data_IF_151587742424
#
_entry.id   IF_151587742424
#
_cell.length_a   1.000
_cell.length_b   1.000
_cell.length_c   1.000
_cell.angle_alpha   90.00
_cell.angle_beta   90.00
_cell.angle_gamma   90.00
#
_symmetry.space_group_name_H-M   'P 1'
#
loop_
_entity.id
_entity.type
_entity.pdbx_description
1 polymer ?
#
# COMPACT_ATOMS: atom_id res chain seq x y z
N UNK A 1 56.52 -18.45 -2.88
CA UNK A 1 56.64 -16.77 -2.09
C UNK A 1 55.35 -16.72 -2.13
N UNK A 2 54.00 -16.91 -1.73
CA UNK A 2 52.77 -16.31 -0.99
C UNK A 2 52.54 -15.22 -0.78
N UNK A 3 51.84 -14.37 -1.24
CA UNK A 3 52.25 -12.79 -1.18
C UNK A 3 51.80 -12.50 0.43
N UNK A 4 52.73 -12.26 1.01
CA UNK A 4 53.35 -11.78 2.64
C UNK A 4 51.92 -12.01 3.25
N UNK A 5 51.65 -12.01 4.01
CA UNK A 5 50.14 -11.93 5.21
C UNK A 5 49.97 -10.43 5.59
N UNK A 6 50.75 -9.56 5.39
CA UNK A 6 50.53 -8.12 5.06
C UNK A 6 49.53 -8.17 4.44
N UNK A 7 49.68 -8.57 3.25
CA UNK A 7 48.85 -7.94 1.80
C UNK A 7 47.46 -8.57 1.86
N UNK A 8 47.20 -9.39 2.17
CA UNK A 8 45.85 -10.34 2.57
C UNK A 8 44.93 -9.81 3.56
N UNK A 9 45.60 -9.32 4.60
CA UNK A 9 44.35 -8.95 6.05
C UNK A 9 43.30 -7.69 5.42
N UNK A 10 43.52 -6.53 4.21
CA UNK A 10 42.91 -5.33 4.08
C UNK A 10 41.88 -6.28 3.21
N UNK A 11 42.15 -7.66 2.67
CA UNK A 11 41.01 -7.92 1.78
C UNK A 11 40.16 -8.44 2.79
N UNK A 12 40.60 -9.35 3.66
CA UNK A 12 39.87 -9.14 4.69
C UNK A 12 38.28 -8.55 5.92
N UNK A 13 39.23 -7.46 5.62
CA UNK A 13 38.44 -6.03 6.11
C UNK A 13 37.42 -5.35 5.28
N UNK A 14 37.82 -5.89 3.82
CA UNK A 14 37.05 -5.49 2.74
C UNK A 14 35.69 -6.21 2.89
N UNK A 15 36.18 -7.53 2.84
CA UNK A 15 35.06 -8.70 2.84
C UNK A 15 34.45 -8.98 3.58
N UNK A 16 34.49 -8.07 4.83
CA UNK A 16 33.81 -8.76 6.04
C UNK A 16 32.98 -7.12 6.18
N UNK A 17 33.33 -5.88 5.39
CA UNK A 17 32.70 -4.92 5.65
C UNK A 17 31.79 -4.79 4.46
N UNK A 18 31.35 -5.34 3.04
CA UNK A 18 30.88 -5.85 2.30
C UNK A 18 29.15 -6.38 2.59
N UNK A 19 29.60 -7.65 3.31
CA UNK A 19 28.57 -8.21 3.83
C UNK A 19 28.08 -7.56 5.06
N UNK A 20 28.80 -6.78 6.06
CA UNK A 20 28.50 -5.97 7.11
C UNK A 20 27.24 -5.46 6.57
N UNK A 21 27.74 -3.97 5.63
CA UNK A 21 27.21 -3.05 5.07
C UNK A 21 26.07 -3.94 4.31
N UNK A 22 25.56 -4.71 4.01
CA UNK A 22 24.32 -5.43 3.13
C UNK A 22 23.31 -5.75 4.40
N UNK A 23 23.95 -6.65 5.40
CA UNK A 23 23.26 -6.70 6.46
C UNK A 23 22.56 -5.48 7.01
N UNK A 24 23.47 -4.83 7.26
CA UNK A 24 22.81 -3.55 7.92
C UNK A 24 21.97 -2.89 7.18
N UNK A 25 21.94 -2.80 5.71
CA UNK A 25 20.96 -2.25 4.88
C UNK A 25 19.84 -2.98 4.70
N UNK A 26 20.03 -4.67 4.70
CA UNK A 26 19.19 -5.31 4.53
C UNK A 26 17.93 -5.59 6.00
N UNK A 27 18.58 -5.12 6.92
CA UNK A 27 17.79 -4.16 8.12
C UNK A 27 17.49 -3.09 8.02
N UNK A 28 17.68 -1.94 8.10
CA UNK A 28 17.13 -0.74 7.46
C UNK A 28 16.01 -0.51 6.96
N UNK A 29 16.14 -1.41 5.44
CA UNK A 29 15.48 -1.38 4.33
C UNK A 29 14.48 -2.81 4.53
N UNK A 30 14.28 -3.79 5.53
CA UNK A 30 13.62 -4.95 5.56
C UNK A 30 12.39 -4.28 5.89
N UNK A 31 11.76 -3.63 6.82
CA UNK A 31 10.29 -3.20 7.03
C UNK A 31 9.90 -2.66 6.86
N UNK A 32 10.53 -2.10 4.91
CA UNK A 32 9.63 -1.32 4.13
C UNK A 32 9.05 -2.58 3.27
N UNK A 33 9.73 -3.56 3.00
CA UNK A 33 9.03 -4.20 1.67
C UNK A 33 7.81 -4.42 1.87
N UNK A 34 6.77 -4.58 0.37
CA UNK A 34 5.59 -5.08 0.32
C UNK A 34 5.40 -6.04 -0.11
N UNK A 35 6.22 -7.20 -0.93
CA UNK A 35 6.30 -8.23 -0.86
C UNK A 35 6.53 -9.20 0.32
N UNK A 36 5.56 -9.92 0.78
CA UNK A 36 5.35 -10.67 1.87
C UNK A 36 6.33 -11.78 2.00
N UNK A 37 6.53 -12.43 0.93
CA UNK A 37 8.20 -13.65 0.38
C UNK A 37 9.47 -12.82 0.44
N UNK A 38 9.48 -11.83 -0.10
CA UNK A 38 10.43 -11.34 0.40
C UNK A 38 10.95 -10.39 1.34
N UNK A 39 9.74 -9.49 2.27
CA UNK A 39 9.91 -9.41 3.39
C UNK A 39 10.44 -10.78 4.90
N UNK A 40 10.09 -11.88 4.54
CA UNK A 40 10.09 -12.76 5.51
C UNK A 40 11.63 -13.40 5.10
N UNK A 41 11.66 -13.42 3.42
CA UNK A 41 13.78 -13.72 3.23
C UNK A 41 14.36 -12.58 3.57
N UNK A 42 14.36 -11.31 4.08
CA UNK A 42 14.94 -10.34 4.99
C UNK A 42 16.13 -10.53 5.97
N UNK A 43 15.22 -11.44 7.24
CA UNK A 43 15.78 -11.74 8.38
C UNK A 43 17.31 -12.29 7.80
N UNK A 44 16.74 -13.80 7.68
CA UNK A 44 17.96 -14.39 7.24
C UNK A 44 18.76 -13.98 6.41
N UNK A 45 18.95 -13.43 5.43
CA UNK A 45 20.01 -12.58 4.69
C UNK A 45 20.42 -11.62 5.58
N UNK A 46 20.40 -11.04 6.29
CA UNK A 46 20.81 -10.06 7.47
C UNK A 46 21.60 -10.86 8.39
N UNK A 47 21.03 -11.93 8.80
CA UNK A 47 22.13 -12.70 9.74
C UNK A 47 22.90 -13.26 9.27
N UNK A 48 22.99 -13.62 7.91
CA UNK A 48 23.66 -14.42 7.11
C UNK A 48 24.80 -12.91 6.48
N UNK A 49 24.65 -11.57 6.57
CA UNK A 49 25.72 -10.34 6.59
C UNK A 49 26.28 -10.22 7.74
N UNK A 50 25.82 -10.23 8.76
CA UNK A 50 26.41 -9.64 10.15
C UNK A 50 27.33 -10.97 10.62
N UNK A 51 26.74 -12.47 10.40
CA UNK A 51 27.29 -13.17 10.83
C UNK A 51 28.86 -13.49 10.17
N UNK A 52 28.59 -13.63 8.78
CA UNK A 52 29.59 -13.82 8.20
C UNK A 52 30.47 -12.62 8.17
N UNK A 53 30.24 -11.71 7.66
CA UNK A 53 31.34 -10.42 8.51
C UNK A 53 32.06 -10.86 9.86
N UNK A 54 31.03 -11.17 10.63
CA UNK A 54 32.17 -11.57 11.76
C UNK A 54 32.96 -12.44 11.95
N UNK A 55 32.38 -13.41 10.73
CA UNK A 55 33.80 -15.07 10.85
C UNK A 55 34.80 -14.15 9.60
N UNK A 56 34.84 -13.19 8.95
CA UNK A 56 35.91 -12.68 8.06
C UNK A 56 36.80 -12.23 8.74
N UNK A 57 36.03 -10.73 10.02
CA UNK A 57 36.91 -10.16 10.72
C UNK A 57 37.67 -11.26 11.69
N UNK A 58 37.36 -12.43 11.89
CA UNK A 58 37.80 -13.29 13.14
C UNK A 58 38.80 -14.27 12.29
N UNK A 59 38.46 -14.55 11.19
CA UNK A 59 39.88 -14.67 10.07
C UNK A 59 41.36 -14.04 9.82
N UNK A 60 40.41 -12.47 9.57
CA UNK A 60 41.68 -11.33 9.43
C UNK A 60 42.18 -11.57 10.94
N UNK A 61 41.72 -11.34 11.94
CA UNK A 61 42.13 -11.06 13.52
C UNK A 61 43.44 -12.64 13.81
N UNK A 62 42.93 -13.87 13.44
CA UNK A 62 44.15 -14.78 13.74
C UNK A 62 44.98 -14.37 12.60
N UNK A 63 44.84 -14.19 11.16
CA UNK A 63 45.82 -13.81 10.25
C UNK A 63 46.61 -12.65 11.00
N UNK A 64 46.89 -12.00 11.72
CA UNK A 64 47.44 -10.67 11.93
C UNK A 64 48.69 -11.31 13.48
N UNK A 65 48.01 -12.48 13.79
CA UNK A 65 49.32 -13.48 14.64
C UNK A 65 49.44 -13.17 16.04
N UNK A 66 48.12 -12.49 16.59
CA UNK A 66 48.15 -12.25 17.82
C UNK A 66 48.40 -13.46 19.02
N UNK A 67 49.01 -13.11 19.77
CA UNK A 67 49.95 -14.08 21.11
C UNK A 67 48.70 -14.59 21.71
N UNK A 68 48.21 -16.06 21.60
CA UNK A 68 47.02 -16.55 22.01
C UNK A 68 47.41 -17.83 22.86
N UNK A 69 46.60 -18.24 24.03
CA UNK A 69 46.86 -19.54 25.13
C UNK A 69 46.45 -21.02 24.13
N UNK A 70 46.74 -22.20 23.84
CA UNK A 70 46.44 -23.14 23.60
C UNK A 70 44.41 -23.45 23.75
N UNK A 71 44.10 -23.09 25.25
CA UNK A 71 43.08 -22.84 25.56
C UNK A 71 42.19 -21.73 24.25
N UNK A 72 42.83 -20.70 24.36
CA UNK A 72 42.16 -19.27 23.72
C UNK A 72 41.83 -19.95 21.79
N UNK A 73 42.92 -20.70 21.03
CA UNK A 73 43.47 -21.13 19.99
C UNK A 73 41.95 -22.14 19.60
N UNK A 74 42.03 -22.99 20.31
CA UNK A 74 41.00 -23.59 20.37
C UNK A 74 39.38 -23.39 20.26
N UNK A 75 39.34 -22.55 21.31
CA UNK A 75 37.52 -22.07 21.19
C UNK A 75 37.27 -20.77 19.68
N UNK A 76 38.84 -20.32 19.65
CA UNK A 76 38.67 -19.47 18.44
C UNK A 76 38.21 -20.20 16.80
N UNK A 77 39.12 -21.36 16.81
CA UNK A 77 38.76 -22.45 15.85
C UNK A 77 36.60 -22.86 15.89
N UNK A 78 36.55 -23.05 16.68
CA UNK A 78 35.25 -23.37 17.35
C UNK A 78 33.97 -22.39 17.26
N UNK A 79 34.34 -21.28 17.65
CA UNK A 79 33.94 -20.05 17.21
C UNK A 79 33.68 -19.86 15.58
N UNK A 80 34.79 -19.74 15.08
CA UNK A 80 35.07 -19.62 13.76
C UNK A 80 34.36 -20.99 12.70
N UNK A 81 34.31 -22.06 13.27
CA UNK A 81 33.27 -23.16 12.47
C UNK A 81 32.47 -22.88 13.13
N UNK A 82 31.88 -22.66 13.93
CA UNK A 82 29.84 -22.28 14.42
C UNK A 82 29.38 -21.08 13.45
N UNK A 83 30.43 -19.34 12.96
CA UNK A 83 29.73 -18.56 12.80
C UNK A 83 29.72 -19.10 10.87
N UNK A 84 30.57 -19.61 10.48
CA UNK A 84 30.78 -20.28 9.73
C UNK A 84 29.61 -20.94 8.96
N UNK A 85 28.94 -22.12 9.87
CA UNK A 85 28.27 -22.90 9.39
C UNK A 85 26.51 -22.00 9.51
N UNK A 86 26.58 -21.30 10.59
CA UNK A 86 25.10 -20.37 10.97
C UNK A 86 25.26 -19.48 9.51
N UNK A 87 26.07 -18.74 8.97
CA UNK A 87 26.18 -18.14 8.35
C UNK A 87 25.74 -18.50 6.85
N UNK A 88 25.67 -19.66 6.29
CA UNK A 88 25.75 -20.78 5.46
C UNK A 88 24.00 -21.24 5.47
N UNK A 89 23.66 -21.66 6.63
CA UNK A 89 22.39 -21.74 7.24
C UNK A 89 21.69 -20.64 6.99
N UNK A 90 21.96 -19.57 7.15
CA UNK A 90 20.86 -18.54 7.30
C UNK A 90 20.88 -17.96 5.24
N UNK A 91 21.79 -18.21 4.88
CA UNK A 91 21.71 -18.05 3.69
C UNK A 91 20.70 -18.55 2.78
N UNK A 92 21.05 -20.33 3.29
CA UNK A 92 20.31 -21.68 2.76
C UNK A 92 18.73 -20.97 3.03
N UNK A 93 18.45 -20.53 4.73
CA UNK A 93 16.89 -20.22 4.78
C UNK A 93 16.72 -19.05 4.03
N UNK A 94 17.12 -17.91 3.60
CA UNK A 94 17.15 -17.07 2.48
C UNK A 94 16.54 -17.16 1.27
N UNK A 95 17.58 -18.52 0.66
CA UNK A 95 16.88 -19.13 -0.62
C UNK A 95 15.65 -19.97 -0.58
N UNK A 96 15.37 -20.80 0.67
CA UNK A 96 14.75 -21.24 0.82
C UNK A 96 12.99 -20.32 0.69
N UNK A 97 13.03 -19.10 1.68
CA UNK A 97 11.89 -18.43 1.60
C UNK A 97 11.79 -17.53 0.44
N UNK A 98 12.72 -17.12 -0.18
CA UNK A 98 12.46 -17.01 -1.77
C UNK A 98 11.88 -17.66 -2.65
N UNK A 99 12.20 -18.63 -2.35
CA UNK A 99 11.33 -20.21 -3.34
C UNK A 99 10.00 -20.46 -3.00
N UNK A 100 9.67 -20.01 -1.77
CA UNK A 100 8.08 -20.49 -0.93
C UNK A 100 6.76 -19.39 -1.19
N UNK A 101 5.98 -20.28 -2.21
CA UNK A 101 4.92 -19.10 -3.01
C UNK A 101 3.92 -19.18 -1.97
N UNK A 102 3.56 -20.08 -1.25
CA UNK A 102 2.57 -20.49 -0.02
C UNK A 102 2.93 -20.67 1.42
N UNK A 103 2.21 -20.95 2.29
CA UNK A 103 2.64 -21.77 3.75
C UNK A 103 3.16 -22.82 3.89
N UNK A 104 2.15 -24.18 2.74
CA UNK A 104 3.15 -25.56 2.43
C UNK A 104 4.16 -25.68 1.97
N UNK A 105 4.64 -24.64 0.79
CA UNK A 105 5.60 -24.88 0.19
C UNK A 105 6.97 -23.97 0.93
N UNK A 106 6.08 -23.40 1.93
CA UNK A 106 7.09 -22.37 2.87
C UNK A 106 7.85 -23.66 3.82
N UNK A 107 6.59 -24.59 4.65
CA UNK A 107 7.01 -25.67 5.70
C UNK A 107 8.30 -26.85 5.10
N UNK A 108 7.49 -26.72 3.74
CA UNK A 108 8.68 -28.21 2.80
C UNK A 108 10.31 -27.17 2.86
N UNK A 109 10.06 -25.99 2.12
CA UNK A 109 11.67 -25.85 1.72
C UNK A 109 12.33 -25.61 2.78
N UNK A 110 11.57 -24.63 4.06
CA UNK A 110 12.59 -24.72 5.09
C UNK A 110 13.34 -26.15 5.87
N UNK A 111 12.36 -27.24 5.14
CA UNK A 111 13.25 -28.68 5.60
C UNK A 111 14.77 -29.09 4.71
N UNK A 112 14.97 -27.95 3.85
CA UNK A 112 16.29 -27.80 2.92
C UNK A 112 17.59 -27.36 4.09
N UNK A 113 17.27 -26.47 4.92
CA UNK A 113 18.51 -25.55 5.38
C UNK A 113 18.49 -27.47 6.80
N UNK A 114 17.31 -27.49 7.27
CA UNK A 114 17.51 -28.19 8.36
C UNK A 114 18.08 -29.76 8.14
N UNK A 115 18.08 -30.48 6.53
CA UNK A 115 18.63 -30.89 6.05
C UNK A 115 20.03 -30.89 5.62
N UNK A 116 20.55 -30.41 5.35
CA UNK A 116 21.82 -29.82 5.30
C UNK A 116 22.50 -29.57 6.59
N UNK A 117 22.08 -29.10 7.86
CA UNK A 117 22.55 -28.97 8.51
C UNK A 117 22.29 -30.70 9.58
N UNK A 118 21.72 -31.32 9.06
CA UNK A 118 21.67 -32.84 9.57
C UNK A 118 23.04 -32.91 8.95
N UNK A 119 23.02 -33.44 7.85
CA UNK A 119 24.72 -33.47 6.70
C UNK A 119 25.58 -33.39 7.51
N UNK A 120 25.48 -31.96 7.73
CA UNK A 120 27.06 -31.22 8.20
C UNK A 120 27.06 -31.71 9.30
N UNK A 121 26.14 -31.78 10.61
CA UNK A 121 26.33 -32.37 11.96
C UNK A 121 27.13 -34.23 11.51
N UNK A 122 26.42 -34.61 10.52
CA UNK A 122 26.89 -35.95 10.78
C UNK A 122 28.51 -36.65 10.15
N UNK A 123 28.82 -35.12 9.39
CA UNK A 123 30.38 -35.69 9.08
C UNK A 123 31.09 -34.65 9.99
N UNK A 124 30.72 -33.91 10.94
CA UNK A 124 31.52 -33.20 11.81
C UNK A 124 31.64 -34.65 13.06
N UNK A 125 30.59 -35.05 13.32
CA UNK A 125 30.57 -36.36 14.18
C UNK A 125 31.86 -37.51 13.34
N UNK A 126 31.47 -37.60 12.38
CA UNK A 126 32.44 -38.99 11.36
C UNK A 126 33.69 -38.77 11.72
N UNK A 127 34.49 -37.24 11.41
CA UNK A 127 35.47 -36.82 11.46
C UNK A 127 36.41 -36.86 12.74
N UNK A 128 35.25 -36.10 13.56
CA UNK A 128 36.08 -36.59 15.06
C UNK A 128 36.78 -37.95 15.39
N UNK A 129 36.25 -38.84 15.03
CA UNK A 129 36.92 -40.10 15.05
C UNK A 129 38.08 -40.70 14.44
N UNK A 130 38.23 -39.70 13.33
CA UNK A 130 39.26 -40.54 12.15
C UNK A 130 40.62 -39.04 11.88
N UNK A 131 40.41 -37.53 12.49
CA UNK A 131 41.32 -36.80 12.81
C UNK A 131 41.41 -36.13 13.96
N UNK A 132 42.71 -35.38 14.28
CA UNK A 132 42.93 -34.84 15.32
C UNK A 132 43.76 -33.46 15.19
N UNK A 133 43.40 -32.61 16.22
CA UNK A 133 44.39 -31.39 16.16
C UNK A 133 43.98 -30.23 14.69
N UNK A 134 44.58 -29.79 14.39
CA UNK A 134 44.53 -28.62 13.46
C UNK A 134 43.91 -28.58 12.05
N UNK A 135 44.09 -30.96 11.67
CA UNK A 135 43.62 -31.27 10.63
C UNK A 135 42.43 -31.62 10.76
N UNK A 136 41.66 -31.90 11.88
CA UNK A 136 40.22 -32.13 12.71
C UNK A 136 39.78 -30.81 11.86
N UNK A 137 40.21 -29.59 12.38
CA UNK A 137 39.69 -28.06 12.04
C UNK A 137 39.51 -27.71 10.88
N UNK A 138 40.75 -27.92 10.03
CA UNK A 138 40.66 -27.52 8.18
C UNK A 138 39.91 -28.59 7.71
N UNK A 139 39.83 -29.90 7.81
CA UNK A 139 38.71 -31.28 7.26
C UNK A 139 37.15 -30.14 7.32
N UNK A 140 36.53 -29.84 8.62
CA UNK A 140 35.82 -29.74 9.14
C UNK A 140 35.18 -27.82 8.51
N UNK A 141 36.29 -26.98 8.24
CA UNK A 141 35.93 -25.70 7.73
C UNK A 141 35.72 -26.19 6.23
N UNK A 142 36.30 -26.85 5.75
CA UNK A 142 36.13 -27.87 3.90
C UNK A 142 34.82 -28.52 3.86
N UNK A 143 34.23 -29.34 5.06
CA UNK A 143 33.15 -30.22 4.80
C UNK A 143 32.25 -29.09 5.02
N UNK A 144 32.29 -28.08 5.91
CA UNK A 144 31.05 -26.84 5.71
C UNK A 144 30.73 -26.10 5.16
N UNK A 145 31.74 -25.79 3.94
CA UNK A 145 32.14 -24.66 2.57
C UNK A 145 31.36 -26.16 1.73
N UNK A 146 31.55 -27.31 1.56
CA UNK A 146 30.80 -28.21 0.76
C UNK A 146 29.47 -28.86 1.01
N UNK A 147 29.19 -28.69 2.30
CA UNK A 147 28.09 -29.15 2.46
C UNK A 147 26.94 -28.30 2.43
N UNK A 148 27.38 -26.71 3.26
CA UNK A 148 26.17 -25.37 3.83
C UNK A 148 26.47 -24.73 2.21
N UNK A 149 27.70 -24.08 2.19
CA UNK A 149 28.22 -23.19 1.24
C UNK A 149 27.57 -23.04 -0.18
N UNK A 150 27.71 -24.17 -0.65
CA UNK A 150 27.78 -24.35 -2.06
C UNK A 150 25.67 -24.79 -2.74
N UNK A 151 25.26 -25.71 -1.72
CA UNK A 151 23.72 -25.49 -1.26
C UNK A 151 23.70 -24.21 -1.48
N UNK A 152 23.32 -23.32 -0.04
CA UNK A 152 23.08 -22.56 0.26
C UNK A 152 22.92 -21.25 -0.94
N UNK A 153 24.30 -21.22 -1.33
CA UNK A 153 24.53 -20.47 -2.63
C UNK A 153 23.49 -20.83 -4.20
N UNK A 154 23.53 -21.86 -4.41
CA UNK A 154 22.65 -22.59 -5.34
C UNK A 154 20.94 -22.24 -5.08
N UNK A 155 20.77 -22.62 -3.76
CA UNK A 155 19.28 -21.98 -3.41
C UNK A 155 19.27 -20.59 -3.91
N UNK A 156 20.10 -20.04 -2.81
CA UNK A 156 19.60 -18.65 -2.88
C UNK A 156 19.60 -18.24 -4.11
N UNK A 157 20.99 -18.12 -5.51
CA UNK A 157 20.75 -17.99 -6.64
C UNK A 157 19.14 -18.32 -7.38
N UNK A 158 18.53 -19.74 -7.18
CA UNK A 158 17.47 -20.18 -7.95
C UNK A 158 16.47 -19.25 -7.12
N UNK A 159 16.79 -19.11 -6.08
CA UNK A 159 15.32 -17.93 -5.21
C UNK A 159 15.35 -16.75 -6.12
N UNK A 160 16.57 -15.92 -6.35
CA UNK A 160 16.61 -14.33 -7.27
C UNK A 160 16.17 -14.55 -8.45
N UNK A 161 16.49 -15.76 -8.90
CA UNK A 161 16.47 -15.64 -10.44
C UNK A 161 14.74 -16.21 -10.51
N UNK A 162 13.89 -16.68 -9.45
CA UNK A 162 12.59 -16.94 -9.48
C UNK A 162 12.08 -15.28 -9.02
N UNK A 163 12.54 -15.08 -8.57
CA UNK A 163 12.18 -13.47 -7.82
C UNK A 163 12.19 -12.68 -9.20
N UNK A 164 13.10 -12.90 -9.71
CA UNK A 164 13.33 -11.79 -11.20
C UNK A 164 12.00 -11.94 -11.81
N UNK A 165 11.80 -13.69 -12.11
CA UNK A 165 10.77 -13.87 -13.29
C UNK A 165 9.22 -13.22 -12.94
N UNK A 166 8.96 -13.34 -11.82
CA UNK A 166 8.12 -13.11 -11.08
C UNK A 166 7.80 -11.19 -11.77
N UNK A 167 8.70 -10.45 -10.95
CA UNK A 167 9.00 -9.10 -11.87
C UNK A 167 8.85 -8.87 -12.87
N UNK A 168 9.55 -9.62 -13.57
CA UNK A 168 9.78 -8.89 -14.92
C UNK A 168 7.83 -9.43 -15.34
N UNK A 169 7.28 -10.39 -15.17
CA UNK A 169 6.12 -10.51 -15.79
C UNK A 169 5.15 -9.39 -15.26
N UNK A 170 5.59 -8.57 -13.90
CA UNK A 170 4.50 -7.54 -13.32
C UNK A 170 4.96 -6.14 -13.51
N UNK A 171 6.11 -6.19 -14.62
CA UNK A 171 6.43 -4.67 -15.69
C UNK A 171 7.93 -4.35 -15.49
N UNK A 172 8.35 -4.74 -13.96
CA UNK A 172 9.79 -4.11 -13.17
C UNK A 172 10.66 -4.85 -13.84
N UNK A 173 11.02 -4.24 -15.33
CA UNK A 173 12.27 -5.09 -15.70
C UNK A 173 13.79 -4.47 -15.34
N UNK A 174 13.89 -3.27 -14.99
CA UNK A 174 15.12 -3.11 -14.53
C UNK A 174 15.73 -4.08 -13.08
N UNK A 175 14.44 -3.82 -11.91
CA UNK A 175 14.17 -4.35 -10.72
C UNK A 175 14.48 -6.19 -11.07
N UNK A 176 14.26 -7.00 -12.14
CA UNK A 176 14.63 -8.10 -12.24
C UNK A 176 16.25 -8.18 -13.13
N UNK A 177 16.66 -6.73 -13.49
CA UNK A 177 18.20 -6.94 -13.75
C UNK A 177 19.26 -7.39 -12.66
N UNK A 178 18.49 -6.04 -11.62
CA UNK A 178 19.57 -6.48 -10.41
C UNK A 178 19.63 -7.50 -9.44
N UNK A 179 18.22 -7.99 -9.40
CA UNK A 179 18.06 -9.46 -9.57
C UNK A 179 19.26 -10.59 -9.70
N UNK A 180 18.71 -10.53 -10.76
CA UNK A 180 19.67 -11.72 -11.65
C UNK A 180 21.03 -11.51 -11.36
N UNK A 181 21.54 -10.01 -11.64
CA UNK A 181 22.94 -9.61 -10.92
C UNK A 181 23.33 -10.10 -9.58
N UNK A 182 22.51 -10.19 -8.53
CA UNK A 182 22.73 -10.78 -7.70
C UNK A 182 22.80 -12.24 -7.52
N UNK A 183 21.80 -13.28 -7.98
CA UNK A 183 22.09 -14.26 -8.35
C UNK A 183 23.52 -14.61 -9.38
N UNK A 184 23.82 -14.45 -10.25
CA UNK A 184 25.09 -14.74 -10.42
C UNK A 184 26.56 -13.99 -9.23
N UNK A 185 26.27 -13.27 -9.02
CA UNK A 185 27.28 -13.11 -7.58
C UNK A 185 27.25 -13.60 -6.80
N UNK A 186 26.41 -14.01 -5.77
CA UNK A 186 26.05 -15.33 -5.09
C UNK A 186 26.34 -16.96 -5.54
N UNK A 187 26.29 -17.08 -6.84
CA UNK A 187 26.91 -17.92 -7.90
C UNK A 187 27.93 -18.23 -7.86
N UNK A 188 28.78 -17.28 -8.10
CA UNK A 188 30.13 -17.07 -8.40
C UNK A 188 30.38 -17.26 -7.02
N UNK A 189 30.00 -16.43 -6.13
CA UNK A 189 30.75 -16.77 -4.32
C UNK A 189 30.50 -17.84 -4.04
N UNK A 190 29.39 -18.82 -4.16
CA UNK A 190 29.21 -20.32 -3.76
C UNK A 190 29.83 -21.21 -4.31
N UNK A 191 29.97 -21.33 -5.66
CA UNK A 191 30.40 -22.38 -6.90
C UNK A 191 31.84 -22.27 -6.92
N UNK A 192 32.34 -21.20 -7.26
CA UNK A 192 33.67 -21.09 -7.35
C UNK A 192 34.48 -20.41 -5.79
N UNK A 193 34.01 -19.45 -5.37
CA UNK A 193 34.66 -19.15 -4.29
C UNK A 193 34.62 -20.12 -3.04
N UNK A 194 34.08 -21.10 -3.14
CA UNK A 194 33.81 -22.34 -1.88
C UNK A 194 34.04 -23.35 -2.29
N UNK A 195 34.35 -23.60 -3.37
CA UNK A 195 35.03 -24.95 -4.13
C UNK A 195 36.69 -24.81 -3.85
N UNK A 196 37.63 -23.90 -3.97
CA UNK A 196 38.40 -23.92 -4.11
C UNK A 196 38.58 -23.26 -2.84
N UNK A 197 39.23 -24.33 -1.51
CA UNK A 197 39.41 -24.54 -0.19
C UNK A 197 40.55 -24.51 0.58
N UNK A 198 40.92 -24.78 1.67
CA UNK A 198 42.26 -24.90 2.15
C UNK A 198 42.59 -26.65 1.33
N UNK A 199 43.65 -26.77 1.23
CA UNK A 199 43.93 -28.45 1.21
C UNK A 199 44.04 -29.42 2.18
N UNK A 200 43.03 -29.94 1.92
CA UNK A 200 43.01 -30.97 3.14
C UNK A 200 42.87 -32.68 2.81
N UNK A 201 43.10 -33.22 3.72
CA UNK A 201 42.55 -34.73 3.55
C UNK A 201 41.13 -34.82 2.71
N UNK A 202 40.29 -34.09 2.72
CA UNK A 202 38.90 -34.26 2.15
C UNK A 202 39.07 -34.32 0.48
N UNK A 203 38.41 -35.54 0.19
CA UNK A 203 37.90 -34.99 -1.67
C UNK A 203 37.15 -33.95 -2.16
N UNK A 204 37.01 -33.03 -2.85
CA UNK A 204 38.09 -32.75 -4.29
C UNK A 204 39.27 -31.96 -3.82
N UNK A 205 39.21 -31.32 -2.33
CA UNK A 205 40.38 -30.38 -1.63
C UNK A 205 41.62 -30.49 -1.92
N UNK A 206 41.81 -32.51 -1.59
CA UNK A 206 43.22 -32.81 -2.20
C UNK A 206 43.84 -32.56 -3.25
N UNK A 207 42.80 -32.32 -4.62
CA UNK A 207 43.31 -32.04 -5.55
C UNK A 207 43.25 -30.86 -6.42
N UNK A 208 41.72 -30.27 -5.93
CA UNK A 208 41.05 -28.76 -6.03
C UNK A 208 41.26 -27.84 -4.95
N UNK A 209 42.09 -27.11 -4.73
CA UNK A 209 42.46 -26.50 -3.55
C UNK A 209 42.64 -24.82 -3.93
N UNK A 210 42.43 -23.90 -2.94
CA UNK A 210 43.48 -22.48 -3.32
C UNK A 210 44.96 -22.14 -3.88
N UNK A 211 45.68 -23.77 -3.75
CA UNK A 211 47.14 -23.34 -4.02
C UNK A 211 46.83 -23.69 -5.54
N UNK A 212 46.08 -24.45 -6.15
CA UNK A 212 45.43 -24.62 -7.44
C UNK A 212 44.85 -23.93 -8.30
N UNK A 213 44.29 -22.97 -7.35
CA UNK A 213 43.50 -21.50 -8.03
C UNK A 213 44.63 -20.65 -7.81
N UNK A 214 45.42 -20.42 -7.30
CA UNK A 214 46.69 -19.11 -7.38
C UNK A 214 47.58 -19.72 -9.11
N UNK A 215 47.71 -21.46 -8.60
CA UNK A 215 48.55 -21.76 -9.72
C UNK A 215 47.66 -21.31 -10.86
N UNK A 216 46.57 -21.67 -11.57
CA UNK A 216 46.42 -21.24 -12.34
C UNK A 216 45.75 -19.30 -12.87
N UNK A 217 45.38 -18.97 -11.92
CA UNK A 217 44.69 -17.72 -12.14
C UNK A 217 45.99 -16.54 -11.76
N UNK A 218 46.67 -16.73 -10.86
CA UNK A 218 48.20 -15.92 -10.44
C UNK A 218 47.59 -15.27 -9.38
N UNK A 219 46.50 -15.26 -8.65
CA UNK A 219 46.26 -14.34 -7.29
C UNK A 219 45.44 -15.30 -6.43
N UNK A 220 45.26 -14.81 -5.20
CA UNK A 220 44.56 -15.55 -4.19
C UNK A 220 43.43 -15.46 -3.99
N UNK A 221 42.17 -16.72 -4.11
CA UNK A 221 40.99 -17.12 -3.83
C UNK A 221 40.28 -16.05 -2.86
N UNK A 222 40.78 -15.45 -1.98
CA UNK A 222 40.59 -14.76 -0.76
C UNK A 222 39.77 -13.48 -2.09
N UNK A 223 40.94 -12.67 -2.92
CA UNK A 223 40.98 -11.70 -3.47
C UNK A 223 39.26 -11.93 -4.17
N UNK A 224 39.29 -13.12 -4.82
CA UNK A 224 37.90 -13.63 -5.80
C UNK A 224 36.87 -13.65 -4.65
N UNK A 225 36.69 -13.99 -3.67
CA UNK A 225 35.40 -13.96 -2.79
C UNK A 225 35.08 -12.79 -1.93
N UNK A 226 36.18 -11.95 -1.97
CA UNK A 226 35.88 -10.22 -1.28
C UNK A 226 35.10 -9.16 -2.57
N UNK A 227 35.72 -9.89 -4.16
CA UNK A 227 35.32 -9.17 -5.13
C UNK A 227 33.71 -9.49 -5.42
N UNK A 228 33.27 -10.75 -5.81
CA UNK A 228 32.02 -11.52 -5.46
C UNK A 228 31.16 -11.59 -4.40
N UNK A 229 31.66 -10.88 -3.29
CA UNK A 229 30.98 -10.46 -2.40
C UNK A 229 30.59 -9.16 -2.05
N UNK A 230 31.39 -8.27 -2.63
CA UNK A 230 31.38 -6.78 -2.91
C UNK A 230 30.21 -6.78 -4.25
N UNK A 231 30.50 -7.55 -4.89
CA UNK A 231 29.30 -7.55 -6.14
C UNK A 231 27.47 -8.08 -5.74
N UNK A 232 27.74 -9.45 -4.80
CA UNK A 232 26.64 -9.76 -4.09
C UNK A 232 26.17 -8.40 -3.55
N UNK A 233 26.48 -7.58 -2.22
CA UNK A 233 26.36 -6.35 -1.93
C UNK A 233 25.97 -5.64 -2.82
N UNK A 234 26.45 -5.14 -3.54
CA UNK A 234 26.05 -4.03 -4.31
C UNK A 234 24.94 -4.28 -4.97
N UNK A 235 24.59 -5.27 -5.65
CA UNK A 235 23.39 -5.72 -6.60
C UNK A 235 22.24 -6.28 -5.36
N UNK A 236 22.73 -6.53 -3.96
CA UNK A 236 21.50 -6.79 -3.14
C UNK A 236 21.37 -5.82 -2.70
N UNK A 237 21.74 -4.82 -2.68
CA UNK A 237 21.64 -3.07 -2.40
C UNK A 237 20.70 -2.96 -3.02
N UNK A 238 21.18 -2.28 -4.22
CA UNK A 238 19.93 -2.10 -5.38
C UNK A 238 18.72 -2.75 -5.92
N UNK A 239 18.61 -4.17 -5.81
CA UNK A 239 17.38 -5.02 -5.76
C UNK A 239 16.88 -4.36 -4.79
N UNK A 240 17.01 -4.42 -3.23
CA UNK A 240 16.35 -4.18 -2.39
C UNK A 240 15.78 -2.16 -2.65
N UNK A 241 16.75 -1.51 -2.96
CA UNK A 241 16.33 -0.09 -3.20
C UNK A 241 15.30 0.11 -4.21
N UNK A 242 15.73 -0.48 -5.49
CA UNK A 242 14.81 -0.48 -6.89
C UNK A 242 13.56 -0.73 -6.45
N UNK A 243 13.31 -2.09 -5.47
CA UNK A 243 11.75 -2.61 -4.79
C UNK A 243 10.79 -1.53 -4.18
N UNK A 244 11.42 -0.31 -3.44
CA UNK A 244 10.83 0.56 -2.77
C UNK A 244 10.70 1.52 -3.57
N UNK A 245 11.49 2.15 -4.35
CA UNK A 245 11.05 3.34 -5.50
C UNK A 245 10.13 3.06 -6.05
N UNK A 246 10.11 1.87 -6.61
CA UNK A 246 8.79 1.69 -7.71
C UNK A 246 7.08 1.06 -7.10
N UNK A 247 7.44 0.42 -6.02
CA UNK A 247 6.30 0.05 -5.03
C UNK A 247 5.69 1.60 -4.40
N UNK A 248 6.72 2.55 -3.62
CA UNK A 248 6.02 3.86 -3.41
C UNK A 248 5.52 4.57 -4.76
N UNK A 249 5.84 4.65 -5.97
CA UNK A 249 5.12 4.84 -7.12
C UNK A 249 3.71 4.78 -7.41
N UNK A 250 3.84 3.02 -7.22
CA UNK A 250 2.39 2.83 -7.64
C UNK A 250 1.88 3.00 -6.23
N UNK A 251 1.51 3.37 -5.21
CA UNK A 251 0.60 3.47 -4.44
C UNK A 251 0.48 5.05 -4.91
N UNK A 252 1.01 5.82 -5.15
CA UNK A 252 1.12 7.75 -5.32
C UNK A 252 -0.16 7.43 -6.66
N UNK A 253 0.32 6.76 -7.31
CA UNK A 253 -0.49 6.25 -8.47
C UNK A 253 -1.82 6.00 -8.81
N UNK A 254 -2.05 5.27 -7.47
CA UNK A 254 -3.43 4.65 -7.03
C UNK A 254 -3.92 5.80 -6.28
N UNK A 255 -3.32 6.14 -5.37
CA UNK A 255 -3.86 7.46 -4.43
C UNK A 255 -4.12 8.49 -5.62
N UNK A 256 -3.42 9.25 -6.59
CA UNK A 256 -4.07 9.96 -7.11
C UNK A 256 -5.41 9.77 -8.25
N UNK A 257 -5.13 8.36 -8.81
CA UNK A 257 -6.25 8.29 -9.59
C UNK A 257 -7.37 8.07 -8.36
N UNK A 258 -7.55 7.23 -7.34
CA UNK A 258 -8.26 7.45 -6.54
C UNK A 258 -8.83 9.10 -6.23
N UNK A 259 -8.23 9.66 -5.73
CA UNK A 259 -8.51 11.37 -5.74
C UNK A 259 -9.16 11.61 -6.86
N UNK A 260 -8.84 11.34 -8.20
CA UNK A 260 -9.90 12.00 -9.83
C UNK A 260 -10.74 11.36 -9.47
N UNK A 261 -11.16 10.14 -8.84
CA UNK A 261 -12.44 9.58 -9.06
C UNK A 261 -13.25 9.82 -8.09
N UNK A 262 -12.86 10.23 -6.93
CA UNK A 262 -13.43 11.04 -5.83
C UNK A 262 -13.94 12.20 -6.03
N UNK A 263 -13.32 12.86 -6.55
CA UNK A 263 -13.54 14.83 -7.55
C UNK A 263 -14.91 14.52 -8.56
N UNK A 264 -14.94 13.61 -9.60
CA UNK A 264 -15.76 13.15 -10.35
C UNK A 264 -17.45 12.61 -10.15
N UNK A 265 -17.14 11.64 -8.59
CA UNK A 265 -18.29 11.39 -7.80
C UNK A 265 -18.87 12.50 -6.89
N UNK A 266 -18.06 13.61 -6.48
CA UNK A 266 -18.46 15.18 -6.10
C UNK A 266 -19.39 15.63 -6.81
N UNK A 267 -18.70 16.16 -8.62
CA UNK A 267 -19.29 16.79 -9.66
C UNK A 267 -20.33 15.94 -9.93
N UNK A 268 -20.54 14.91 -10.11
CA UNK A 268 -21.71 14.13 -10.35
C UNK A 268 -22.65 13.84 -9.42
N UNK A 269 -22.85 14.15 -8.28
CA UNK A 269 -23.16 13.94 -7.10
C UNK A 269 -24.07 15.65 -7.24
N UNK A 270 -23.20 16.61 -7.23
CA UNK A 270 -23.46 17.92 -6.98
C UNK A 270 -24.38 18.67 -8.55
N UNK A 271 -24.19 17.96 -10.07
CA UNK A 271 -25.12 17.73 -10.73
C UNK A 271 -26.49 17.24 -10.36
N UNK A 272 -26.41 16.05 -10.49
CA UNK A 272 -27.89 14.94 -9.93
C UNK A 272 -28.66 15.80 -8.59
N UNK A 273 -28.11 16.49 -7.67
CA UNK A 273 -28.48 17.12 -6.61
C UNK A 273 -29.41 18.13 -7.43
N UNK A 274 -28.56 19.04 -8.22
CA UNK A 274 -29.12 20.58 -9.07
C UNK A 274 -30.25 19.98 -10.37
N UNK A 275 -30.10 18.98 -10.53
CA UNK A 275 -31.47 18.49 -11.76
C UNK A 275 -32.54 17.87 -10.54
N UNK A 276 -32.77 17.09 -9.58
CA UNK A 276 -33.06 17.00 -8.41
C UNK A 276 -34.19 18.08 -7.62
N UNK A 277 -33.29 19.20 -7.40
CA UNK A 277 -34.16 20.33 -6.77
C UNK A 277 -35.35 21.24 -8.22
N UNK A 278 -34.24 21.51 -9.56
CA UNK A 278 -34.98 21.77 -10.70
C UNK A 278 -36.34 21.23 -10.92
N UNK A 279 -36.35 19.78 -10.85
CA UNK A 279 -37.47 18.74 -11.34
C UNK A 279 -38.36 19.29 -10.16
N UNK A 280 -37.87 19.28 -9.27
CA UNK A 280 -39.12 19.69 -7.68
C UNK A 280 -39.58 20.99 -8.12
N UNK A 281 -39.27 21.83 -8.10
CA UNK A 281 -39.76 23.02 -8.55
C UNK A 281 -40.37 23.54 -9.50
N UNK A 282 -40.10 22.23 -10.65
CA UNK A 282 -40.88 22.51 -11.41
C UNK A 282 -42.14 21.90 -11.70
N UNK A 283 -42.15 20.74 -11.03
CA UNK A 283 -43.24 20.04 -10.59
C UNK A 283 -44.02 20.74 -9.64
N UNK A 284 -43.51 21.19 -8.60
CA UNK A 284 -44.25 22.53 -7.66
C UNK A 284 -45.07 23.95 -8.67
N UNK A 285 -44.38 24.21 -9.61
CA UNK A 285 -45.10 24.74 -10.50
C UNK A 285 -46.13 24.38 -11.45
N UNK A 286 -46.17 23.01 -11.79
CA UNK A 286 -46.91 22.73 -12.25
C UNK A 286 -48.52 21.89 -10.87
N UNK A 287 -48.00 21.87 -10.55
CA UNK A 287 -49.70 21.78 -9.46
C UNK A 287 -50.13 22.50 -8.90
N UNK A 288 -49.25 23.53 -8.97
CA UNK A 288 -49.46 25.23 -8.50
C UNK A 288 -50.55 25.65 -9.24
N UNK A 289 -50.19 25.57 -10.54
CA UNK A 289 -51.08 25.58 -11.97
C UNK A 289 -52.44 24.60 -12.11
N UNK A 290 -52.11 23.95 -12.04
CA UNK A 290 -53.11 22.66 -11.87
C UNK A 290 -54.15 22.87 -11.29
N UNK A 291 -53.98 23.12 -10.03
CA UNK A 291 -54.52 23.95 -9.06
C UNK A 291 -55.61 24.95 -8.95
N UNK A 292 -55.13 25.49 -9.64
CA UNK A 292 -55.82 27.39 -10.04
C UNK A 292 -56.60 27.15 -11.19
N UNK A 293 -56.10 26.52 -12.40
CA UNK A 293 -57.02 26.40 -13.12
C UNK A 293 -58.24 25.54 -13.27
N UNK A 294 -58.03 24.16 -12.44
CA UNK A 294 -59.46 23.08 -12.73
C UNK A 294 -59.65 23.37 -11.21
N UNK A 295 -59.35 23.63 -9.87
CA UNK A 295 -60.39 23.29 -9.21
C UNK A 295 -60.09 25.04 -8.31
N UNK A 296 -59.78 26.09 -8.07
CA UNK A 296 -59.77 27.39 -8.22
C UNK A 296 -60.77 28.02 -9.28
N UNK A 297 -60.97 27.68 -10.44
CA UNK A 297 -61.70 27.98 -11.30
C UNK A 297 -63.27 27.58 -10.94
N UNK A 298 -63.11 26.56 -10.61
CA UNK A 298 -64.45 25.52 -10.71
C UNK A 298 -65.36 26.23 -9.17
N UNK A 299 -64.41 25.95 -7.78
CA UNK A 299 -64.97 26.54 -6.76
C UNK A 299 -65.23 28.19 -6.87
N UNK A 300 -64.94 28.93 -8.06
CA UNK A 300 -65.30 30.36 -8.51
C UNK A 300 -66.51 30.23 -8.92
N UNK A 301 -66.72 29.18 -9.86
CA UNK A 301 -67.81 29.29 -10.58
C UNK A 301 -69.07 28.67 -9.75
N UNK A 302 -68.88 27.68 -9.06
CA UNK A 302 -69.83 27.45 -8.04
C UNK A 302 -70.20 28.53 -7.17
N UNK A 303 -69.12 29.47 -6.47
CA UNK A 303 -69.54 30.56 -5.82
C UNK A 303 -70.48 31.53 -6.35
N UNK A 304 -70.24 31.98 -7.66
CA UNK A 304 -70.86 32.45 -8.56
C UNK A 304 -72.38 32.45 -8.61
N UNK A 305 -72.41 31.02 -8.68
CA UNK A 305 -74.03 30.06 -9.14
C UNK A 305 -74.47 30.39 -7.93
N UNK A 306 -73.89 30.37 -6.78
CA UNK A 306 -74.83 30.41 -5.43
C UNK A 306 -75.36 31.77 -5.00
N UNK A 307 -74.54 32.46 -5.42
CA UNK A 307 -74.61 34.15 -4.91
C UNK A 307 -75.66 34.53 -5.93
N UNK A 308 -76.02 33.99 -7.49
CA UNK A 308 -76.63 34.46 -8.46
C UNK A 308 -78.25 33.64 -7.85
N UNK A 309 -77.90 32.70 -6.95
CA UNK A 309 -79.53 31.61 -6.78
C UNK A 309 -80.20 32.60 -5.37
N UNK A 310 -79.22 33.20 -4.41
CA UNK A 310 -79.27 34.07 -3.10
C UNK A 310 -79.70 35.18 -3.49
N UNK A 311 -79.49 36.28 -4.84
CA UNK A 311 -79.99 37.29 -4.90
C UNK A 311 -81.49 36.64 -5.21
N UNK A 312 -81.68 35.71 -6.15
CA UNK A 312 -83.26 35.47 -6.36
C UNK A 312 -84.49 34.97 -5.88
N UNK A 313 -83.59 33.96 -4.74
CA UNK A 313 -83.90 33.52 -3.57
C UNK A 313 -84.57 34.51 -2.32
N UNK A 314 -85.58 35.70 -2.81
CA UNK A 314 -86.19 36.28 -1.43
C UNK A 314 -86.38 36.19 -0.08
N UNK A 315 -86.27 36.29 0.96
CA UNK A 315 -86.48 36.35 2.12
C UNK A 315 -87.41 35.35 2.75
N UNK A 316 -88.30 35.05 2.00
CA UNK A 316 -90.27 34.19 1.89
C UNK A 316 -89.48 32.21 2.52
N UNK A 317 -88.30 31.91 2.40
CA UNK A 317 -88.26 30.85 2.72
C UNK A 317 -86.76 30.46 3.63
N UNK A 318 -86.56 30.94 4.44
CA UNK A 318 -85.59 31.18 5.43
C UNK A 318 -85.01 29.93 5.61
N UNK A 319 -85.34 28.76 5.32
CA UNK A 319 -84.50 27.96 5.70
C UNK A 319 -83.52 27.17 4.80
N UNK A 320 -84.24 27.69 3.13
CA UNK A 320 -83.61 27.40 1.50
C UNK A 320 -82.14 29.01 2.02
N UNK A 321 -83.03 30.05 2.36
CA UNK A 321 -81.64 31.03 2.68
C UNK A 321 -80.75 30.61 3.43
N UNK A 322 -80.98 29.83 4.32
CA UNK A 322 -80.10 29.44 5.79
C UNK A 322 -78.99 28.79 5.15
N UNK A 323 -79.46 27.47 4.14
CA UNK A 323 -78.89 26.22 3.39
C UNK A 323 -77.96 27.06 2.69
N UNK A 324 -78.23 27.90 1.70
CA UNK A 324 -77.47 28.40 0.42
C UNK A 324 -76.16 29.70 1.00
N UNK A 325 -76.71 30.52 2.16
CA UNK A 325 -75.60 30.90 2.90
C UNK A 325 -74.53 30.53 3.58
N UNK A 326 -74.61 29.12 4.00
CA UNK A 326 -73.85 27.71 5.01
C UNK A 326 -73.18 27.56 3.17
N UNK A 327 -73.69 27.11 2.32
CA UNK A 327 -73.28 26.96 1.31
C UNK A 327 -71.98 27.83 0.46
N UNK A 328 -72.49 29.32 0.47
CA UNK A 328 -71.66 29.93 0.03
C UNK A 328 -70.60 30.20 0.88
N UNK A 329 -70.10 30.52 2.19
CA UNK A 329 -69.31 30.14 2.91
C UNK A 329 -68.42 29.23 3.07
N UNK A 330 -68.77 28.22 2.54
CA UNK A 330 -67.77 26.43 3.07
C UNK A 330 -67.04 27.19 1.79
N UNK A 331 -68.13 27.02 0.26
CA UNK A 331 -67.00 28.00 -0.85
C UNK A 331 -66.13 28.75 -1.25
N UNK A 332 -66.43 29.82 -0.16
CA UNK A 332 -65.48 31.13 0.37
C UNK A 332 -64.66 30.14 0.95
N UNK A 333 -64.51 29.42 2.03
CA UNK A 333 -63.27 29.03 3.00
C UNK A 333 -62.36 28.44 2.17
N UNK A 334 -63.18 27.76 1.41
CA UNK A 334 -62.51 26.25 0.25
C UNK A 334 -61.69 26.81 -0.51
N UNK A 335 -62.44 28.10 -0.96
CA UNK A 335 -61.43 29.04 -2.41
C UNK A 335 -60.00 29.16 -1.28
N UNK A 336 -60.37 30.07 -0.28
CA UNK A 336 -59.08 31.26 0.31
C UNK A 336 -58.36 29.83 1.09
N UNK A 337 -58.87 28.49 1.46
CA UNK A 337 -57.77 27.76 1.78
C UNK A 337 -56.62 26.98 0.55
N UNK A 338 -57.31 26.54 -0.49
CA UNK A 338 -56.86 26.30 -1.77
C UNK A 338 -55.88 27.41 -2.59
N UNK A 339 -56.22 29.03 -2.53
CA UNK A 339 -55.62 29.83 -2.90
C UNK A 339 -54.01 30.02 -1.58
N UNK A 340 -54.41 29.97 -0.46
CA UNK A 340 -53.13 29.79 0.59
C UNK A 340 -52.39 28.47 0.15
N UNK A 341 -53.14 27.18 -0.06
CA UNK A 341 -52.33 25.93 -0.98
C UNK A 341 -51.33 26.13 -1.52
N UNK A 342 -51.88 27.01 -2.95
CA UNK A 342 -51.26 27.24 -3.95
C UNK A 342 -50.06 28.05 -3.80
N UNK A 343 -50.28 28.74 -2.86
CA UNK A 343 -49.01 30.33 -2.27
C UNK A 343 -48.12 29.19 -2.02
N UNK A 344 -48.34 28.65 -0.91
CA UNK A 344 -47.66 27.37 -0.56
C UNK A 344 -46.37 26.49 -1.10
N UNK A 345 -47.03 26.22 -2.19
CA UNK A 345 -46.54 25.65 -3.32
C UNK A 345 -45.64 26.38 -4.14
N UNK A 346 -46.12 27.56 -4.54
CA UNK A 346 -45.29 28.43 -4.97
C UNK A 346 -45.98 29.75 -5.21
N UNK A 347 -45.34 30.93 -4.77
CA UNK A 347 -46.18 32.20 -4.39
C UNK A 347 -46.08 32.52 -5.77
N UNK A 348 -47.33 32.33 -6.96
CA UNK A 348 -47.39 33.09 -7.71
C UNK A 348 -47.21 34.78 -7.99
N UNK A 349 -47.12 34.95 -7.20
CA UNK A 349 -46.86 36.90 -7.08
C UNK A 349 -45.47 36.55 -6.75
N UNK A 350 -44.18 36.12 -7.13
CA UNK A 350 -42.99 36.04 -7.35
C UNK A 350 -42.92 36.28 -8.86
N UNK A 351 -43.46 35.89 -9.65
CA UNK A 351 -43.65 35.92 -11.06
C UNK A 351 -44.19 37.27 -11.54
N UNK A 352 -45.49 37.63 -10.98
CA UNK A 352 -45.49 39.13 -11.62
C UNK A 352 -45.48 39.92 -10.73
N UNK A 353 -45.33 40.05 -9.43
CA UNK A 353 -44.81 41.40 -8.62
C UNK A 353 -43.31 41.30 -8.03
N UNK A 354 -42.57 40.42 -8.41
CA UNK A 354 -40.97 40.72 -8.44
C UNK A 354 -41.09 39.96 -6.90
N UNK A 355 -39.86 39.96 -6.03
CA UNK A 355 -39.39 39.27 -5.17
C UNK A 355 -39.72 40.19 -4.27
N UNK A 356 -39.39 41.51 -3.89
CA UNK A 356 -39.33 42.77 -3.01
C UNK A 356 -41.05 43.20 -3.02
N UNK A 357 -41.86 42.71 -3.37
CA UNK A 357 -43.43 42.33 -3.58
C UNK A 357 -43.53 41.08 -2.01
N UNK A 358 -43.18 40.09 -3.34
CA UNK A 358 -43.77 38.51 -2.61
C UNK A 358 -43.37 38.79 -1.11
N UNK A 359 -41.99 39.23 -0.42
CA UNK A 359 -41.49 39.02 0.72
C UNK A 359 -42.47 40.10 1.72
N UNK A 360 -42.51 40.69 1.60
CA UNK A 360 -43.55 42.20 2.22
C UNK A 360 -44.96 41.22 2.35
N UNK A 361 -45.67 40.95 0.87
CA UNK A 361 -47.03 40.20 0.94
C UNK A 361 -46.72 38.59 2.14
N UNK A 362 -45.63 38.54 2.18
CA UNK A 362 -45.37 37.02 2.84
C UNK A 362 -45.54 37.38 4.41
N UNK A 363 -44.38 38.52 4.44
CA UNK A 363 -44.14 38.91 5.90
C UNK A 363 -45.99 39.26 6.62
N UNK A 364 -46.53 39.93 5.71
CA UNK A 364 -48.22 40.41 6.16
C UNK A 364 -48.93 39.41 6.64
N UNK A 365 -48.81 38.04 5.65
CA UNK A 365 -49.50 36.34 6.02
C UNK A 365 -49.06 36.27 7.02
N UNK A 366 -47.38 36.24 7.73
CA UNK A 366 -47.19 35.59 8.62
C UNK A 366 -47.73 36.37 10.23
N UNK A 367 -47.61 37.85 9.81
CA UNK A 367 -48.43 38.53 10.84
C UNK A 367 -50.02 38.28 10.92
N UNK A 368 -50.66 37.71 10.33
CA UNK A 368 -52.32 37.25 10.40
C UNK A 368 -52.39 35.94 11.22
N UNK A 369 -51.30 35.45 10.53
CA UNK A 369 -51.57 33.75 11.12
C UNK A 369 -50.51 33.49 12.52
N UNK A 370 -49.46 34.52 13.20
CA UNK A 370 -48.84 34.27 13.76
C UNK A 370 -48.94 35.70 15.16
N UNK A 371 -48.31 35.30 16.24
CA UNK A 371 -48.34 36.66 16.72
C UNK A 371 -47.30 37.40 17.10
N UNK A 372 -45.91 36.85 15.76
CA UNK A 372 -44.67 37.56 15.51
C UNK A 372 -44.89 38.98 14.58
N UNK A 373 -44.40 39.85 15.06
CA UNK A 373 -44.34 41.28 14.09
C UNK A 373 -43.01 40.88 13.36
N UNK A 374 -43.31 41.11 11.97
CA UNK A 374 -42.34 40.91 10.36
C UNK A 374 -41.84 42.25 10.14
N UNK A 375 -41.01 42.64 9.90
CA UNK A 375 -41.13 43.96 9.52
C UNK A 375 -39.84 43.60 8.34
N UNK A 376 -40.51 44.16 7.00
CA UNK A 376 -39.08 43.63 5.83
C UNK A 376 -38.79 45.11 5.03
N UNK A 377 -37.39 45.58 5.15
CA UNK A 377 -36.83 46.85 4.87
C UNK A 377 -36.21 46.64 3.64
N UNK A 378 -36.46 46.79 2.30
CA UNK A 378 -35.74 46.31 1.17
C UNK A 378 -34.65 47.45 1.10
N UNK A 379 -32.92 47.46 0.81
CA UNK A 379 -32.53 48.64 0.45
C UNK A 379 -31.43 48.32 -0.75
N UNK A 380 -31.54 49.29 -1.56
CA UNK A 380 -30.80 49.49 -2.95
C UNK A 380 -31.71 49.28 -4.12
N UNK A 381 -31.38 49.03 -4.92
CA UNK A 381 -32.51 49.35 -6.40
C UNK A 381 -32.63 48.04 -6.98
N UNK A 382 -34.20 47.32 -7.21
CA UNK A 382 -34.72 46.17 -8.03
C UNK A 382 -33.75 45.60 -8.71
N UNK A 383 -32.67 44.63 -8.39
CA UNK A 383 -32.33 43.95 -10.13
C UNK A 383 -33.53 42.60 -10.48
N UNK A 384 -33.15 43.11 -11.63
CA UNK A 384 -33.44 41.81 -12.42
C UNK A 384 -32.79 40.72 -12.65
N UNK A 385 -33.46 39.26 -11.45
CA UNK A 385 -32.89 38.21 -10.97
C UNK A 385 -33.66 37.03 -11.98
N UNK A 386 -32.89 36.22 -12.38
CA UNK A 386 -33.53 34.56 -13.01
C UNK A 386 -34.36 34.45 -11.84
N UNK A 387 -34.94 33.76 -12.09
CA UNK A 387 -36.51 33.25 -11.42
C UNK A 387 -36.10 32.40 -10.58
N UNK A 388 -35.29 31.19 -10.67
CA UNK A 388 -34.73 30.86 -10.03
C UNK A 388 -33.77 30.98 -8.85
N UNK A 389 -33.36 32.29 -8.81
CA UNK A 389 -32.59 32.64 -7.97
C UNK A 389 -33.98 33.31 -7.35
N UNK A 390 -34.26 34.07 -7.98
CA UNK A 390 -35.39 34.80 -6.88
C UNK A 390 -36.59 33.61 -6.03
N UNK A 391 -36.54 32.54 -6.44
CA UNK A 391 -37.33 31.80 -5.74
C UNK A 391 -36.13 30.74 -4.55
N UNK A 392 -34.87 30.69 -5.22
CA UNK A 392 -34.10 30.51 -4.15
C UNK A 392 -34.00 31.40 -2.78
N UNK A 393 -33.91 33.03 -2.99
CA UNK A 393 -33.96 33.41 -2.25
C UNK A 393 -35.12 33.59 -1.63
N UNK A 394 -36.37 33.14 -1.94
CA UNK A 394 -37.85 33.43 -1.46
C UNK A 394 -37.95 32.11 -0.32
N UNK A 395 -37.11 31.06 -0.51
CA UNK A 395 -37.09 29.57 -0.11
C UNK A 395 -36.57 29.84 1.33
N UNK A 396 -35.36 30.65 1.41
CA UNK A 396 -34.20 30.93 2.12
C UNK A 396 -34.76 31.54 3.77
N UNK A 397 -35.72 32.66 3.33
CA UNK A 397 -36.00 33.92 4.44
C UNK A 397 -37.33 33.10 4.62
#
# INVERSE_FOLDING_TARGET
>A
MILGVPYIVPVYFIYGLAFFSMGLLVVAEGGRAFDVRLRRALPPLAGFGFVHAAHEWMEMYVLMGHPATTLEVTAIWGIQLATLAFSFISLAAFGSFLLAENEITRRLFLLIPLGLQAIWVFGLYHFRGQYTGQILWDVADTWTRYTLAIPASVLTAIGLVMQQRAFRRSGLIRFGQDALWAAIAFSWYGLLGQFFVKNTLLFPSNIINQQTFFELFGFPIQMFRALTAVAASIFVIRFLRAFQVETEQKIADLQTARLEESQQREVMRGELFRRVVAAQEAERQRIARDLHDETGQSLTAIGMGLRGLSGKLGPRNKEAFGTLHKLELLTADSLKELQRLISDLRPSHLDDLGLSATLRWYAGRVQEHSPISVRVDIIGEERDLDDAMKITIFRII
#
